data_IF_850969736980
#
_entry.id   IF_850969736980
#
_cell.length_a   1.000
_cell.length_b   1.000
_cell.length_c   1.000
_cell.angle_alpha   90.00
_cell.angle_beta   90.00
_cell.angle_gamma   90.00
#
_symmetry.space_group_name_H-M   'P 1'
#
loop_
_entity.id
_entity.type
_entity.pdbx_description
1 polymer ?
#
# COMPACT_ATOMS: atom_id res chain seq x y z
N UNK A 1 14.33 -11.01 14.39
CA UNK A 1 13.58 -11.94 13.31
C UNK A 1 13.16 -12.14 12.24
N UNK A 2 12.41 -10.99 11.52
CA UNK A 2 11.67 -10.51 10.56
C UNK A 2 12.78 -10.60 9.45
N UNK A 3 14.06 -9.24 9.81
CA UNK A 3 15.07 -9.32 8.90
C UNK A 3 15.93 -10.94 8.92
N UNK A 4 15.91 -11.78 9.67
CA UNK A 4 16.57 -12.73 9.91
C UNK A 4 15.85 -14.19 8.73
N UNK A 5 14.80 -13.73 8.56
CA UNK A 5 13.76 -14.53 7.90
C UNK A 5 13.77 -14.31 6.56
N UNK A 6 13.60 -12.54 6.16
CA UNK A 6 14.09 -12.11 5.36
C UNK A 6 15.88 -12.61 4.24
N UNK A 7 16.51 -12.34 5.34
CA UNK A 7 17.90 -13.20 4.80
C UNK A 7 17.60 -14.34 4.52
N UNK A 8 17.66 -14.74 4.76
CA UNK A 8 17.18 -16.46 5.21
C UNK A 8 16.54 -16.55 3.66
N UNK A 9 15.24 -16.03 3.45
CA UNK A 9 14.67 -16.25 1.96
C UNK A 9 15.21 -15.49 0.72
N UNK A 10 15.89 -14.16 1.29
CA UNK A 10 16.75 -13.76 0.26
C UNK A 10 18.07 -14.68 -0.22
N UNK A 11 18.70 -15.29 0.36
CA UNK A 11 19.67 -16.19 0.64
C UNK A 11 19.37 -17.71 -0.13
N UNK A 12 18.13 -18.10 0.31
CA UNK A 12 17.33 -19.24 -0.37
C UNK A 12 16.91 -18.92 -2.48
N UNK A 13 16.42 -17.95 -2.01
CA UNK A 13 16.43 -17.27 -3.80
C UNK A 13 17.75 -17.49 -4.44
N UNK A 14 18.81 -16.41 -4.01
CA UNK A 14 19.67 -16.41 -4.59
C UNK A 14 20.71 -17.89 -4.56
N UNK A 15 20.64 -18.78 -3.82
CA UNK A 15 20.86 -20.25 -3.72
C UNK A 15 20.74 -20.94 -5.08
N UNK A 16 19.15 -20.85 -5.12
CA UNK A 16 17.80 -21.73 -6.07
C UNK A 16 18.00 -20.47 -7.55
N UNK A 17 18.76 -19.31 -7.48
CA UNK A 17 19.07 -18.80 -8.68
C UNK A 17 20.60 -19.37 -9.19
N UNK A 18 21.27 -19.21 -8.30
CA UNK A 18 22.85 -20.04 -8.90
C UNK A 18 22.59 -21.37 -9.24
N UNK A 19 21.93 -21.79 -9.04
CA UNK A 19 21.72 -23.98 -8.89
C UNK A 19 20.64 -24.20 -10.40
N UNK A 20 19.15 -23.37 -10.20
CA UNK A 20 18.67 -23.50 -11.22
C UNK A 20 18.33 -23.29 -12.93
N UNK A 21 18.12 -21.71 -12.56
CA UNK A 21 17.52 -21.04 -14.10
C UNK A 21 19.02 -19.56 -13.51
N UNK A 22 19.47 -20.10 -15.13
CA UNK A 22 20.34 -19.06 -15.54
C UNK A 22 19.24 -17.90 -17.06
N UNK A 23 18.17 -16.90 -16.46
CA UNK A 23 17.49 -16.13 -16.82
C UNK A 23 17.99 -15.37 -16.63
N UNK A 24 18.24 -13.96 -17.01
CA UNK A 24 18.65 -12.59 -16.75
C UNK A 24 17.72 -11.76 -16.08
N UNK A 25 15.75 -12.24 -16.61
CA UNK A 25 15.26 -11.84 -15.62
C UNK A 25 15.05 -12.26 -14.25
N UNK A 26 15.48 -13.37 -14.05
CA UNK A 26 15.70 -13.87 -12.83
C UNK A 26 17.53 -13.21 -11.62
N UNK A 27 17.88 -13.18 -12.25
CA UNK A 27 19.32 -12.64 -11.81
C UNK A 27 18.17 -11.12 -11.78
N UNK A 28 18.05 -10.42 -11.80
CA UNK A 28 16.78 -9.14 -11.74
C UNK A 28 16.24 -8.89 -10.64
N UNK A 29 15.23 -10.04 -10.68
CA UNK A 29 14.45 -10.50 -9.64
C UNK A 29 14.92 -10.85 -8.38
N UNK A 30 15.80 -11.66 -8.28
CA UNK A 30 17.10 -11.52 -6.90
C UNK A 30 17.51 -10.68 -6.57
N UNK A 31 18.10 -9.84 -7.28
CA UNK A 31 18.54 -8.80 -6.72
C UNK A 31 17.53 -7.82 -6.34
N UNK A 32 16.23 -7.90 -6.89
CA UNK A 32 15.51 -7.02 -6.20
C UNK A 32 14.70 -7.73 -4.99
N UNK A 33 15.01 -8.83 -4.76
CA UNK A 33 14.80 -9.65 -3.44
C UNK A 33 15.32 -8.93 -2.42
N UNK A 34 16.42 -8.36 -2.62
CA UNK A 34 17.54 -8.04 -1.29
C UNK A 34 17.20 -6.94 -0.95
N UNK A 35 16.39 -5.53 -2.08
CA UNK A 35 16.35 -4.56 -1.67
C UNK A 35 14.89 -4.97 -0.66
N UNK A 36 14.06 -5.79 -1.17
CA UNK A 36 12.93 -6.09 0.03
C UNK A 36 13.15 -6.19 1.30
N UNK A 37 14.74 -6.60 1.87
CA UNK A 37 15.16 -6.91 3.14
C UNK A 37 15.48 -5.07 3.60
N UNK A 38 16.09 -4.62 2.59
CA UNK A 38 16.06 -3.20 3.48
C UNK A 38 14.96 -2.55 3.58
N UNK A 39 14.06 -2.36 2.58
CA UNK A 39 12.69 -2.02 2.97
C UNK A 39 12.05 -2.19 3.81
N UNK A 40 12.29 -3.68 4.22
CA UNK A 40 11.87 -4.24 5.22
C UNK A 40 11.83 -4.06 7.11
N UNK A 41 13.12 -4.11 6.56
CA UNK A 41 14.06 -3.02 7.96
C UNK A 41 13.72 -1.60 8.04
N UNK A 42 13.74 -1.21 7.01
CA UNK A 42 12.54 0.80 7.52
C UNK A 42 11.34 0.15 7.39
N UNK A 43 10.27 -0.39 6.74
CA UNK A 43 9.53 -0.48 7.71
C UNK A 43 8.97 -0.79 9.43
N UNK A 44 9.65 -1.46 9.20
CA UNK A 44 9.85 -2.28 10.59
C UNK A 44 10.07 -0.85 11.70
N UNK A 45 10.91 -0.85 11.66
CA UNK A 45 11.72 0.49 12.27
C UNK A 45 10.77 1.77 12.21
N UNK A 46 10.07 2.13 11.18
CA UNK A 46 8.62 3.75 10.76
C UNK A 46 7.56 2.93 11.73
N UNK A 47 7.49 1.56 11.87
CA UNK A 47 6.22 1.04 12.71
C UNK A 47 6.51 0.94 13.99
N UNK A 48 7.53 1.11 14.56
CA UNK A 48 7.92 1.20 15.83
C UNK A 48 7.92 2.46 16.30
N UNK A 49 8.82 3.67 15.62
CA UNK A 49 8.51 5.04 15.61
C UNK A 49 6.96 5.40 15.74
N UNK A 50 6.40 4.82 14.57
CA UNK A 50 4.37 4.96 15.08
C UNK A 50 4.38 4.61 15.89
N UNK A 51 4.19 3.25 16.55
CA UNK A 51 4.04 2.76 17.51
C UNK A 51 4.23 3.81 19.37
N UNK A 52 5.50 4.06 19.12
CA UNK A 52 6.54 5.46 19.85
C UNK A 52 5.85 6.56 19.76
N UNK A 53 4.81 7.22 19.09
CA UNK A 53 4.32 8.11 18.81
C UNK A 53 5.22 9.75 18.52
N UNK A 54 6.36 8.85 18.32
CA UNK A 54 7.17 10.01 18.09
C UNK A 54 8.13 10.51 16.86
N UNK A 55 7.07 10.12 15.66
CA UNK A 55 6.88 9.98 14.39
C UNK A 55 6.88 11.78 13.76
N UNK A 56 6.26 13.08 14.64
CA UNK A 56 6.93 14.37 14.69
C UNK A 56 8.60 14.39 14.48
N UNK A 57 9.19 14.00 15.78
CA UNK A 57 10.41 13.98 15.64
C UNK A 57 11.68 13.18 14.45
N UNK A 58 10.55 12.53 14.08
CA UNK A 58 11.80 11.92 13.10
C UNK A 58 11.52 11.88 12.03
N UNK A 59 10.35 12.89 11.32
CA UNK A 59 9.48 13.10 10.33
C UNK A 59 10.37 14.03 9.20
N UNK A 60 10.98 15.06 9.86
CA UNK A 60 12.26 16.01 9.26
C UNK A 60 13.27 15.44 8.73
N UNK A 61 13.41 14.45 9.20
CA UNK A 61 14.97 13.88 8.86
C UNK A 61 14.72 12.47 8.03
N UNK A 62 13.16 12.12 8.14
CA UNK A 62 12.76 10.71 7.20
C UNK A 62 12.59 11.51 5.50
N UNK A 63 11.84 12.65 5.64
CA UNK A 63 11.69 13.16 4.80
C UNK A 63 12.92 13.50 4.02
N UNK A 64 14.67 14.38 4.53
CA UNK A 64 15.12 14.81 3.88
C UNK A 64 15.92 13.42 3.33
N UNK A 65 16.06 12.41 4.37
CA UNK A 65 16.27 11.13 3.73
C UNK A 65 16.34 10.62 2.28
N UNK A 66 14.65 10.36 2.40
CA UNK A 66 13.77 9.96 1.30
C UNK A 66 14.05 10.43 0.17
N UNK A 67 14.18 12.10 0.48
CA UNK A 67 13.75 12.75 -0.85
C UNK A 67 15.89 13.07 -1.24
N UNK A 68 16.70 12.60 -0.22
CA UNK A 68 17.86 12.68 -0.95
C UNK A 68 18.25 11.16 -1.41
N UNK A 69 17.42 10.06 -0.90
CA UNK A 69 17.74 8.87 -1.87
C UNK A 69 16.75 9.19 -2.97
N UNK A 70 15.53 9.59 -3.33
CA UNK A 70 14.83 10.02 -4.67
C UNK A 70 16.08 10.24 -5.42
N UNK A 71 16.77 11.31 -5.52
CA UNK A 71 17.77 11.89 -5.76
C UNK A 71 18.65 10.86 -6.49
N UNK A 72 19.34 10.57 -5.80
CA UNK A 72 20.52 9.42 -5.73
C UNK A 72 19.97 8.19 -6.58
N UNK A 73 18.73 7.85 -6.51
CA UNK A 73 17.82 6.56 -7.60
C UNK A 73 17.96 7.34 -8.73
N UNK A 74 17.24 8.48 -8.72
CA UNK A 74 17.07 9.43 -10.17
C UNK A 74 18.05 9.78 -10.80
N UNK A 75 19.50 9.89 -10.43
CA UNK A 75 20.68 10.08 -11.00
C UNK A 75 21.63 9.18 -11.20
N UNK A 76 21.65 7.97 -10.39
CA UNK A 76 22.40 6.79 -10.60
C UNK A 76 21.47 5.86 -11.82
N UNK A 77 20.33 6.26 -11.82
CA UNK A 77 19.70 5.26 -12.85
C UNK A 77 19.65 6.00 -14.27
N UNK A 78 19.95 7.49 -14.64
CA UNK A 78 19.88 8.02 -15.67
C UNK A 78 20.95 7.74 -16.25
N UNK A 79 22.16 7.83 -15.02
CA UNK A 79 23.40 7.05 -15.71
C UNK A 79 23.63 5.41 -16.19
N UNK A 80 23.19 4.88 -15.82
CA UNK A 80 23.17 3.27 -15.77
C UNK A 80 22.09 2.32 -16.03
N UNK A 81 20.58 3.20 -16.22
CA UNK A 81 19.72 2.34 -16.98
C UNK A 81 19.09 1.81 -16.08
N UNK A 82 18.74 0.35 -16.23
CA UNK A 82 18.32 -0.22 -14.86
C UNK A 82 19.11 -0.80 -13.67
N UNK A 83 20.24 -0.95 -14.17
CA UNK A 83 21.83 -1.49 -13.64
C UNK A 83 22.28 -0.56 -12.64
N UNK A 84 21.56 0.90 -13.23
CA UNK A 84 21.57 2.42 -11.88
C UNK A 84 20.88 2.12 -10.98
N UNK A 85 19.27 2.14 -11.79
CA UNK A 85 17.99 2.05 -10.27
C UNK A 85 18.61 1.06 -9.64
N UNK A 86 18.86 -0.20 -9.78
CA UNK A 86 18.93 -1.01 -8.90
C UNK A 86 19.75 -0.58 -7.46
N UNK A 87 20.89 -0.06 -7.92
CA UNK A 87 21.96 0.08 -7.34
C UNK A 87 21.81 1.50 -6.50
N UNK A 88 20.85 2.00 -7.19
CA UNK A 88 20.13 3.48 -6.49
C UNK A 88 19.32 3.16 -5.64
N UNK A 89 18.63 2.16 -5.67
CA UNK A 89 17.45 1.58 -4.46
C UNK A 89 18.02 1.02 -3.46
N UNK A 90 19.60 0.22 -3.87
CA UNK A 90 20.30 -0.37 -2.41
C UNK A 90 20.69 1.18 -1.71
N UNK A 91 21.48 1.95 -2.70
CA UNK A 91 22.38 2.78 -1.59
C UNK A 91 21.02 3.69 -0.90
N UNK A 92 19.91 4.18 -1.65
CA UNK A 92 19.03 5.05 -1.22
C UNK A 92 18.36 4.53 0.10
N UNK A 93 17.56 3.18 0.23
CA UNK A 93 17.64 1.93 1.36
C UNK A 93 17.88 2.34 1.86
N UNK A 94 19.52 2.54 2.16
CA UNK A 94 20.32 2.22 3.21
C UNK A 94 20.81 3.30 3.78
N UNK A 95 20.80 4.92 2.97
CA UNK A 95 20.72 6.30 3.37
C UNK A 95 19.41 6.20 4.78
N UNK A 96 18.23 5.86 3.98
CA UNK A 96 16.93 5.64 5.01
C UNK A 96 16.98 5.35 6.09
N UNK A 97 17.65 3.88 5.94
CA UNK A 97 17.63 3.19 7.09
C UNK A 97 18.77 3.47 7.78
N UNK A 98 20.48 4.04 7.26
CA UNK A 98 21.15 4.59 8.43
C UNK A 98 20.99 5.81 9.24
N UNK A 99 20.44 6.40 8.59
CA UNK A 99 19.40 7.72 9.37
C UNK A 99 18.38 7.60 10.06
N UNK A 100 17.40 6.49 10.22
CA UNK A 100 16.15 5.63 10.98
C UNK A 100 17.06 5.16 12.28
N UNK A 101 18.21 4.74 12.10
CA UNK A 101 18.82 3.81 13.24
C UNK A 101 19.82 4.65 13.82
N UNK A 102 20.75 5.88 13.15
CA UNK A 102 21.25 7.30 14.24
C UNK A 102 20.47 7.88 15.05
N UNK A 103 19.21 8.67 14.64
CA UNK A 103 17.73 8.88 15.35
C UNK A 103 17.70 7.96 16.22
N UNK A 104 17.36 6.80 16.18
CA UNK A 104 16.66 5.74 16.57
C UNK A 104 18.09 5.20 17.51
N UNK A 105 19.31 5.36 17.76
CA UNK A 105 19.91 4.96 18.68
C UNK A 105 20.10 4.84 20.24
N UNK A 106 19.67 6.23 20.16
CA UNK A 106 19.30 6.54 22.01
C UNK A 106 17.95 5.60 22.71
N UNK A 107 17.25 4.73 21.85
CA UNK A 107 16.24 4.10 22.06
C UNK A 107 16.34 2.17 22.32
N UNK A 108 17.26 2.18 20.98
CA UNK A 108 17.87 0.90 20.65
C UNK A 108 19.01 0.33 21.28
N UNK A 109 20.14 1.34 21.62
CA UNK A 109 21.19 1.10 22.39
C UNK A 109 21.11 1.56 24.03
N UNK A 110 20.63 2.11 24.50
CA UNK A 110 20.21 2.53 26.16
C UNK A 110 19.32 1.97 26.84
N UNK A 111 18.46 0.50 26.63
CA UNK A 111 18.05 -0.35 26.68
C UNK A 111 19.09 -1.48 26.68
N UNK A 112 19.01 -2.53 27.94
CA UNK A 112 19.94 -3.59 27.25
C UNK A 112 19.53 -4.72 26.97
N UNK A 113 19.98 -5.06 25.74
CA UNK A 113 19.34 -5.78 24.73
C UNK A 113 19.42 -7.53 25.37
N UNK A 114 19.84 -7.61 26.31
CA UNK A 114 20.00 -8.60 27.11
C UNK A 114 19.37 -9.92 28.27
N UNK A 115 18.17 -8.61 28.81
CA UNK A 115 17.83 -8.91 30.09
C UNK A 115 16.21 -9.48 29.54
N UNK A 116 16.18 -11.07 29.50
CA UNK A 116 14.98 -12.19 29.24
C UNK A 116 13.83 -12.23 28.45
N UNK A 117 14.38 -11.30 26.78
CA UNK A 117 12.90 -11.88 26.35
C UNK A 117 12.91 -13.20 25.74
N UNK A 118 11.59 -13.50 25.56
CA UNK A 118 11.01 -14.64 25.44
C UNK A 118 11.37 -14.55 23.91
N UNK A 119 11.74 -15.91 23.14
CA UNK A 119 11.52 -15.92 21.15
C UNK A 119 10.15 -15.30 21.19
N UNK A 120 10.05 -14.46 20.89
CA UNK A 120 8.49 -13.35 19.85
C UNK A 120 7.80 -15.08 19.77
N UNK A 121 6.41 -14.53 20.35
CA UNK A 121 5.91 -15.35 20.79
C UNK A 121 4.97 -16.06 19.15
N UNK A 122 5.03 -17.16 18.93
CA UNK A 122 4.31 -17.62 17.78
C UNK A 122 3.30 -16.83 17.20
N UNK A 123 2.76 -16.14 18.04
CA UNK A 123 1.16 -15.26 17.81
C UNK A 123 1.95 -14.09 17.19
N UNK A 124 2.65 -13.80 17.48
CA UNK A 124 3.46 -12.27 16.73
C UNK A 124 4.14 -12.58 15.55
N UNK A 125 4.50 -14.01 15.35
CA UNK A 125 5.07 -14.45 13.82
C UNK A 125 4.08 -14.31 13.04
N UNK A 126 2.70 -15.14 13.65
CA UNK A 126 1.78 -15.52 13.02
C UNK A 126 0.77 -13.63 12.20
N UNK A 127 1.08 -13.07 13.43
CA UNK A 127 0.40 -11.42 13.09
C UNK A 127 1.26 -11.38 12.18
N UNK A 128 2.65 -10.63 11.90
CA UNK A 128 3.22 -10.56 11.13
C UNK A 128 2.89 -11.26 9.53
N UNK A 129 3.08 -12.24 9.88
CA UNK A 129 3.12 -13.17 8.44
C UNK A 129 1.35 -12.94 7.75
N UNK A 130 0.36 -12.79 8.67
CA UNK A 130 -0.83 -12.81 8.35
C UNK A 130 -1.12 -11.11 7.58
N UNK A 131 -0.36 -10.14 8.26
CA UNK A 131 0.09 -8.60 7.88
C UNK A 131 0.29 -8.67 6.54
N UNK A 132 1.60 -9.32 6.28
CA UNK A 132 1.94 -9.30 5.26
C UNK A 132 1.39 -10.08 3.92
N UNK A 133 0.55 -11.60 4.21
CA UNK A 133 0.06 -11.96 3.16
C UNK A 133 -1.42 -10.97 3.02
N UNK A 134 -1.97 -10.29 3.82
CA UNK A 134 -3.02 -9.20 3.40
C UNK A 134 -2.85 -8.22 2.42
N UNK A 135 -1.66 -7.79 2.54
CA UNK A 135 -0.80 -6.67 1.85
C UNK A 135 -0.47 -7.26 1.03
N UNK A 136 0.33 -8.50 0.27
CA UNK A 136 -0.10 -8.95 -0.40
C UNK A 136 -0.82 -9.08 -1.59
N UNK A 137 -1.59 -9.47 -0.94
CA UNK A 137 -3.21 -10.03 -1.43
C UNK A 137 -3.68 -8.44 -1.89
N UNK A 138 -3.47 -7.30 -1.30
CA UNK A 138 -4.38 -6.32 -1.65
C UNK A 138 -3.48 -5.58 -3.11
N UNK A 139 -2.10 -5.70 -3.14
CA UNK A 139 -1.57 -4.72 -3.93
C UNK A 139 -1.66 -6.49 -5.19
N UNK A 140 -1.77 -7.20 -4.96
CA UNK A 140 -2.37 -7.91 -6.25
C UNK A 140 -3.63 -7.62 -6.95
N UNK A 141 -5.20 -7.21 -5.86
CA UNK A 141 -6.00 -6.62 -6.07
C UNK A 141 -5.86 -5.17 -6.53
N UNK A 142 -4.96 -4.40 -6.15
CA UNK A 142 -4.45 -3.36 -6.71
C UNK A 142 -3.84 -3.33 -8.12
N UNK A 143 -3.45 -4.13 -8.81
CA UNK A 143 -2.61 -4.38 -9.77
C UNK A 143 -3.42 -5.27 -10.72
N UNK A 144 -4.71 -5.65 -9.98
CA UNK A 144 -5.68 -6.64 -11.48
C UNK A 144 -5.88 -5.69 -12.48
N UNK A 145 -6.36 -5.01 -12.70
CA UNK A 145 -7.32 -4.21 -13.87
C UNK A 145 -5.68 -4.45 -14.79
N UNK A 146 -4.37 -3.85 -14.23
CA UNK A 146 -2.90 -3.69 -15.19
C UNK A 146 -2.75 -4.94 -15.46
N UNK A 147 -3.40 -6.13 -14.96
CA UNK A 147 -2.90 -7.68 -15.32
C UNK A 147 -3.54 -8.39 -16.72
N UNK A 148 -5.29 -7.99 -15.45
CA UNK A 148 -6.45 -7.98 -16.74
C UNK A 148 -6.05 -7.27 -18.16
N UNK A 149 -5.74 -6.70 -18.42
CA UNK A 149 -5.01 -6.11 -19.89
C UNK A 149 -4.29 -6.35 -19.96
N UNK A 150 -2.91 -7.02 -19.62
CA UNK A 150 -2.22 -7.52 -20.10
C UNK A 150 -2.28 -9.33 -21.22
N UNK A 151 -3.07 -9.92 -19.52
CA UNK A 151 -3.94 -11.05 -20.52
C UNK A 151 -4.81 -11.39 -21.34
N UNK A 152 -5.53 -10.09 -21.48
CA UNK A 152 -6.39 -9.75 -22.83
C UNK A 152 -5.96 -9.38 -23.70
N UNK A 153 -3.92 -8.72 -23.59
CA UNK A 153 -3.64 -8.14 -25.01
C UNK A 153 -4.32 -6.95 -25.29
N UNK A 154 -4.41 -5.98 -24.65
CA UNK A 154 -4.88 -4.21 -24.91
C UNK A 154 -3.54 -4.22 -25.16
N UNK A 155 -3.72 -3.19 -26.36
CA UNK A 155 -2.97 -2.56 -27.01
C UNK A 155 -1.51 -1.45 -25.67
N UNK A 156 -0.67 -2.06 -26.04
CA UNK A 156 0.46 -0.83 -24.92
C UNK A 156 0.12 0.73 -24.55
N UNK A 157 -0.20 1.04 -25.41
CA UNK A 157 -0.63 2.31 -25.54
C UNK A 157 -2.00 2.89 -24.58
N UNK A 158 -2.80 1.85 -24.82
CA UNK A 158 -4.12 2.03 -23.53
C UNK A 158 -3.51 1.76 -22.20
N UNK A 159 -2.83 0.46 -22.21
CA UNK A 159 -1.87 0.48 -20.99
C UNK A 159 -1.17 1.41 -20.23
N UNK A 160 -0.80 2.09 -20.87
CA UNK A 160 -0.17 3.27 -20.51
C UNK A 160 -0.65 4.17 -20.21
N UNK A 161 -1.57 4.69 -20.60
CA UNK A 161 -2.81 5.54 -20.68
C UNK A 161 -2.95 5.42 -19.20
N UNK A 162 -3.79 3.96 -18.74
CA UNK A 162 -4.23 3.56 -17.43
C UNK A 162 -3.16 3.99 -16.77
N UNK A 163 -1.68 3.18 -16.88
CA UNK A 163 -0.68 3.42 -15.92
C UNK A 163 -0.52 4.69 -15.53
N UNK A 164 -0.57 5.64 -16.26
CA UNK A 164 -0.44 6.87 -16.22
C UNK A 164 -1.67 7.50 -15.11
N UNK A 165 -2.77 7.42 -15.26
CA UNK A 165 -3.99 7.29 -14.69
C UNK A 165 -3.97 7.16 -13.03
N UNK A 166 -3.48 6.11 -12.96
CA UNK A 166 -3.54 5.10 -11.70
C UNK A 166 -1.98 5.98 -11.06
N UNK A 167 -1.06 6.13 -11.74
CA UNK A 167 0.12 6.72 -11.05
C UNK A 167 -0.39 8.30 -10.44
N UNK A 168 -0.80 8.71 -11.24
CA UNK A 168 -1.92 9.98 -10.58
C UNK A 168 -2.50 9.96 -9.35
N UNK A 169 -3.57 8.82 -9.63
CA UNK A 169 -4.35 8.70 -8.66
C UNK A 169 -3.80 8.05 -7.10
N UNK A 170 -2.63 7.50 -7.27
CA UNK A 170 -1.55 7.17 -6.50
C UNK A 170 -1.28 7.99 -5.17
N UNK A 171 -1.34 9.51 -5.77
CA UNK A 171 -0.92 10.83 -4.78
C UNK A 171 -2.61 10.63 -3.82
N UNK A 172 -3.02 11.38 -3.88
CA UNK A 172 -4.56 10.68 -3.02
C UNK A 172 -4.44 9.66 -2.47
N UNK A 173 -4.12 8.69 -2.89
CA UNK A 173 -4.07 7.75 -2.10
C UNK A 173 -2.91 7.21 -0.94
N UNK A 174 -1.85 7.86 -1.12
CA UNK A 174 -0.81 8.12 0.18
C UNK A 174 -1.45 9.19 0.82
N UNK A 175 -1.88 10.17 0.74
CA UNK A 175 -2.45 11.23 1.69
C UNK A 175 -3.48 10.49 2.84
N UNK A 176 -4.46 9.48 1.89
CA UNK A 176 -5.64 8.77 2.70
C UNK A 176 -5.04 7.53 3.56
N UNK A 177 -3.60 7.42 2.85
CA UNK A 177 -2.93 6.21 4.15
C UNK A 177 -2.59 7.03 5.07
N UNK A 178 -1.74 8.29 5.19
CA UNK A 178 -0.63 8.90 6.04
C UNK A 178 -1.93 9.10 7.08
N UNK A 179 -3.12 9.76 6.74
CA UNK A 179 -4.15 9.81 7.89
C UNK A 179 -4.51 8.66 8.37
N UNK A 180 -4.90 7.68 7.75
CA UNK A 180 -5.34 6.54 8.77
C UNK A 180 -3.93 5.96 9.52
N UNK A 181 -2.76 6.07 9.40
CA UNK A 181 -1.59 5.90 9.82
C UNK A 181 -1.19 6.37 10.92
N UNK A 182 -1.83 7.59 10.69
CA UNK A 182 -2.12 8.65 12.20
C UNK A 182 -3.08 8.25 13.50
N UNK A 183 -3.71 8.17 12.81
CA UNK A 183 -5.30 7.85 13.52
C UNK A 183 -5.08 6.06 14.20
N UNK A 184 -4.45 5.26 13.36
CA UNK A 184 -4.12 3.82 14.03
C UNK A 184 -3.43 3.76 15.47
N UNK A 185 -2.56 4.29 15.67
CA UNK A 185 -2.16 4.10 17.46
C UNK A 185 -3.17 4.67 18.31
N UNK A 186 -3.87 5.58 17.75
CA UNK A 186 -5.07 6.60 18.78
C UNK A 186 -6.01 5.17 18.58
N UNK A 187 -6.59 4.42 17.73
CA UNK A 187 -7.67 4.13 17.99
C UNK A 187 -7.21 2.63 19.03
N UNK A 188 -5.97 2.30 19.00
CA UNK A 188 -5.48 1.03 19.38
C UNK A 188 -5.43 1.23 21.15
N UNK A 189 -5.31 2.78 21.20
CA UNK A 189 -5.43 2.88 22.55
C UNK A 189 -6.47 3.26 23.27
N UNK A 190 -7.52 3.28 22.23
CA UNK A 190 -9.20 2.82 22.61
C UNK A 190 -9.59 1.64 22.81
N UNK A 191 -9.05 0.74 22.24
CA UNK A 191 -9.46 -0.41 21.83
C UNK A 191 -10.47 -1.08 22.66
N UNK A 192 -10.60 -0.98 24.24
CA UNK A 192 -11.30 -1.93 24.82
C UNK A 192 -12.28 -0.70 25.12
N UNK A 193 -12.89 0.47 24.45
CA UNK A 193 -14.04 1.43 24.66
C UNK A 193 -14.57 1.25 23.38
N UNK A 194 -15.29 0.79 23.22
CA UNK A 194 -16.12 0.62 21.92
C UNK A 194 -16.50 1.74 21.21
N UNK A 195 -17.82 2.49 22.66
CA UNK A 195 -17.56 3.89 22.33
C UNK A 195 -16.79 4.70 21.26
N UNK A 196 -16.29 4.83 22.44
CA UNK A 196 -14.45 5.73 21.75
C UNK A 196 -14.17 4.96 20.26
N UNK A 197 -13.95 3.84 20.26
CA UNK A 197 -13.80 3.29 18.93
C UNK A 197 -14.35 4.13 17.70
N UNK A 198 -15.69 3.54 18.15
CA UNK A 198 -17.08 4.62 17.09
C UNK A 198 -17.04 5.57 16.35
N UNK A 199 -17.11 6.60 17.56
CA UNK A 199 -16.19 7.97 17.34
C UNK A 199 -14.68 8.24 16.40
N UNK A 200 -13.98 7.70 16.93
CA UNK A 200 -12.90 7.82 16.10
C UNK A 200 -12.92 7.22 14.57
N UNK A 201 -13.41 6.13 14.19
CA UNK A 201 -13.82 5.65 13.37
C UNK A 201 -14.97 6.22 12.29
N UNK A 202 -15.66 7.19 13.38
CA UNK A 202 -16.89 8.15 12.28
C UNK A 202 -15.85 9.06 12.03
N UNK A 203 -15.13 9.85 12.94
CA UNK A 203 -14.09 11.01 12.48
C UNK A 203 -12.81 10.40 11.28
N UNK A 204 -12.82 9.25 11.44
CA UNK A 204 -11.36 9.03 10.32
C UNK A 204 -12.18 9.04 9.29
N UNK A 205 -13.21 8.46 9.34
CA UNK A 205 -14.54 8.44 7.96
C UNK A 205 -15.17 9.46 7.18
N UNK A 206 -15.19 9.98 8.24
CA UNK A 206 -15.44 12.16 7.39
C UNK A 206 -14.63 12.53 7.25
N UNK A 207 -12.95 12.44 7.84
CA UNK A 207 -12.02 13.08 7.60
C UNK A 207 -11.66 12.48 6.13
N UNK A 208 -11.24 11.49 5.85
CA UNK A 208 -10.83 10.77 4.60
C UNK A 208 -11.89 10.63 3.50
N UNK A 209 -13.35 10.50 3.44
CA UNK A 209 -13.96 11.01 2.87
C UNK A 209 -14.43 12.60 2.13
N UNK A 210 -14.16 13.48 2.93
CA UNK A 210 -14.10 14.70 2.48
C UNK A 210 -13.25 15.14 1.73
N UNK A 211 -11.32 14.42 2.16
CA UNK A 211 -10.43 14.44 1.54
C UNK A 211 -10.64 13.73 -0.15
N UNK A 212 -11.08 12.90 -0.20
CA UNK A 212 -11.74 11.80 -0.99
C UNK A 212 -12.49 12.51 -2.62
N UNK A 213 -13.88 13.13 -1.82
CA UNK A 213 -14.43 13.95 -2.73
C UNK A 213 -13.83 15.27 -3.17
N UNK A 214 -13.18 16.07 -2.40
CA UNK A 214 -12.51 17.33 -2.68
C UNK A 214 -11.11 16.56 -3.73
N UNK A 215 -10.56 15.63 -4.15
CA UNK A 215 -9.40 15.08 -4.77
C UNK A 215 -10.18 14.59 -6.54
N UNK A 216 -11.53 13.94 -6.05
CA UNK A 216 -12.38 13.06 -7.01
C UNK A 216 -13.19 14.65 -7.63
N UNK A 217 -13.57 15.73 -7.12
CA UNK A 217 -14.04 16.72 -7.54
C UNK A 217 -12.88 18.00 -8.33
N UNK A 218 -11.66 17.54 -8.20
CA UNK A 218 -10.62 18.09 -8.61
C UNK A 218 -10.24 17.21 -10.56
N UNK A 219 -10.21 15.89 -9.71
CA UNK A 219 -9.60 15.42 -11.16
C UNK A 219 -11.30 15.27 -12.37
N UNK A 220 -12.50 15.21 -11.87
CA UNK A 220 -13.78 15.62 -12.39
C UNK A 220 -13.59 16.87 -13.08
N UNK A 221 -13.19 17.53 -12.31
CA UNK A 221 -13.33 19.35 -13.00
C UNK A 221 -12.02 19.41 -14.13
N UNK A 222 -10.80 18.80 -13.46
CA UNK A 222 -9.50 18.85 -14.78
C UNK A 222 -10.20 17.89 -15.93
N UNK A 223 -10.74 16.79 -15.66
CA UNK A 223 -11.01 16.51 -16.72
C UNK A 223 -12.16 16.99 -17.64
N UNK A 224 -12.81 17.30 -17.21
CA UNK A 224 -14.36 18.34 -17.85
C UNK A 224 -13.59 19.65 -18.53
N UNK A 225 -12.69 20.07 -18.18
CA UNK A 225 -12.30 21.75 -18.41
C UNK A 225 -11.32 21.39 -19.63
N UNK A 226 -10.56 19.95 -19.47
CA UNK A 226 -9.45 19.19 -20.51
C UNK A 226 -10.35 19.31 -22.35
N UNK A 227 -11.95 18.60 -21.53
CA UNK A 227 -12.48 18.33 -22.58
C UNK A 227 -13.34 19.55 -23.78
N UNK A 228 -13.43 19.99 -22.99
CA UNK A 228 -14.31 21.24 -23.19
C UNK A 228 -13.20 22.75 -23.63
N UNK A 229 -12.39 22.80 -23.31
CA UNK A 229 -11.53 24.21 -23.70
C UNK A 229 -10.32 23.69 -23.91
N UNK A 230 -9.08 23.00 -23.15
CA UNK A 230 -7.72 23.38 -23.40
C UNK A 230 -7.43 21.96 -24.35
N UNK A 231 -8.36 20.83 -24.83
CA UNK A 231 -7.76 19.81 -25.57
C UNK A 231 -6.70 19.30 -25.39
N UNK A 232 -5.59 19.04 -24.38
CA UNK A 232 -4.54 18.49 -24.39
C UNK A 232 -4.50 16.90 -24.62
N UNK A 233 -3.52 16.62 -25.40
CA UNK A 233 -3.09 15.34 -25.93
C UNK A 233 -3.64 14.19 -24.65
N UNK A 234 -3.18 14.27 -23.53
CA UNK A 234 -3.63 13.63 -22.66
C UNK A 234 -5.22 12.95 -22.01
N UNK A 235 -6.32 13.59 -23.23
CA UNK A 235 -7.57 13.24 -23.18
C UNK A 235 -7.97 11.47 -23.11
N UNK A 236 -7.22 10.83 -23.28
CA UNK A 236 -7.86 9.33 -22.82
C UNK A 236 -7.10 9.10 -21.50
N UNK A 237 -6.41 9.37 -21.18
CA UNK A 237 -5.72 9.19 -19.47
C UNK A 237 -6.59 9.88 -18.69
N UNK A 238 -7.33 11.44 -18.94
CA UNK A 238 -8.08 12.09 -18.00
C UNK A 238 -9.22 11.41 -18.18
N UNK A 239 -10.04 10.65 -19.23
CA UNK A 239 -11.21 10.27 -19.22
C UNK A 239 -10.80 8.90 -18.18
N UNK A 240 -9.90 8.05 -18.74
CA UNK A 240 -9.87 7.51 -17.37
C UNK A 240 -9.80 7.60 -16.03
N UNK A 241 -9.23 8.57 -15.74
CA UNK A 241 -8.69 9.20 -14.20
C UNK A 241 -10.03 9.70 -13.45
N UNK A 242 -11.12 10.26 -14.25
CA UNK A 242 -12.42 10.33 -14.03
C UNK A 242 -13.17 9.20 -13.35
N UNK A 243 -13.38 7.95 -14.07
CA UNK A 243 -13.86 6.70 -13.93
C UNK A 243 -12.68 6.46 -12.35
N UNK A 244 -11.80 6.50 -12.37
CA UNK A 244 -11.08 5.81 -11.54
C UNK A 244 -11.18 6.53 -10.31
N UNK A 245 -11.30 7.95 -10.10
CA UNK A 245 -11.78 8.97 -9.42
C UNK A 245 -13.29 8.77 -8.88
N UNK A 246 -14.09 8.44 -9.29
CA UNK A 246 -15.33 8.03 -8.39
C UNK A 246 -15.13 6.63 -7.66
N UNK A 247 -13.90 5.68 -7.91
CA UNK A 247 -13.62 4.90 -6.54
C UNK A 247 -13.08 5.54 -5.69
N UNK A 248 -12.49 6.20 -5.04
CA UNK A 248 -11.59 7.47 -4.06
C UNK A 248 -12.79 7.04 -3.09
N UNK A 249 -14.17 7.44 -3.02
CA UNK A 249 -14.90 7.62 -1.38
C UNK A 249 -15.20 6.08 -1.08
N UNK A 250 -15.40 5.15 -1.90
CA UNK A 250 -15.14 3.75 -1.65
C UNK A 250 -14.28 3.15 -0.90
N UNK A 251 -13.15 3.01 -1.87
CA UNK A 251 -12.07 3.31 -1.55
C UNK A 251 -11.49 3.52 0.08
N UNK A 252 -11.86 4.53 0.66
CA UNK A 252 -11.56 5.02 1.25
C UNK A 252 -12.32 5.13 2.67
N UNK A 253 -13.66 4.66 2.42
CA UNK A 253 -14.78 4.16 3.46
C UNK A 253 -13.81 2.97 3.84
N UNK A 254 -13.50 1.78 2.89
CA UNK A 254 -13.01 0.32 3.15
C UNK A 254 -11.89 0.66 3.48
N UNK A 255 -10.96 1.10 3.56
CA UNK A 255 -9.61 2.30 4.39
C UNK A 255 -10.08 1.80 5.71
N UNK A 256 -10.59 3.31 5.72
CA UNK A 256 -11.13 3.82 7.18
C UNK A 256 -11.47 2.28 7.74
N UNK A 257 -12.84 0.97 7.74
CA UNK A 257 -12.54 -0.08 8.20
C UNK A 257 -12.07 -1.00 8.32
N UNK A 258 -10.77 -1.24 7.13
CA UNK A 258 -9.45 -1.62 7.47
C UNK A 258 -8.59 -1.68 8.16
N UNK A 259 -8.29 -0.02 8.86
CA UNK A 259 -7.44 0.15 9.60
C UNK A 259 -8.38 0.08 11.31
N UNK A 260 -9.55 0.31 11.22
CA UNK A 260 -10.48 -0.35 12.43
C UNK A 260 -10.07 -1.82 12.71
N UNK A 261 -10.46 -2.58 11.69
CA UNK A 261 -10.05 -3.93 11.87
C UNK A 261 -8.92 -4.26 12.65
N UNK A 262 -7.80 -3.76 11.25
CA UNK A 262 -6.12 -3.80 11.72
C UNK A 262 -6.01 -3.30 13.34
N UNK A 263 -6.69 -2.33 13.81
CA UNK A 263 -6.11 -2.14 15.59
C UNK A 263 -7.32 -2.68 16.50
N UNK A 264 -7.97 -3.76 15.93
CA UNK A 264 -8.76 -4.47 16.60
C UNK A 264 -7.90 -5.83 16.38
N UNK A 265 -6.93 -5.89 15.80
CA UNK A 265 -5.85 -6.87 15.51
C UNK A 265 -6.75 -8.46 15.05
N UNK A 266 -7.82 -7.91 13.96
CA UNK A 266 -8.43 -9.02 13.03
C UNK A 266 -8.01 -8.66 11.52
N UNK A 267 -6.38 -9.47 11.60
CA UNK A 267 -5.56 -9.31 10.30
C UNK A 267 -6.32 -10.51 9.39
N UNK A 268 -6.72 -11.45 9.94
CA UNK A 268 -7.24 -12.82 9.33
C UNK A 268 -8.06 -12.58 8.88
N UNK A 269 -9.49 -11.50 9.43
CA UNK A 269 -10.42 -11.33 8.61
C UNK A 269 -10.04 -10.01 7.11
N UNK A 270 -9.03 -9.25 7.37
CA UNK A 270 -8.59 -8.53 6.39
C UNK A 270 -8.02 -9.56 5.42
N UNK A 271 -7.37 -10.69 5.71
CA UNK A 271 -6.90 -11.72 4.45
C UNK A 271 -7.78 -12.02 3.71
N UNK A 272 -8.92 -12.59 4.51
CA UNK A 272 -10.28 -13.06 3.54
C UNK A 272 -11.21 -12.36 2.88
N UNK A 273 -11.50 -11.04 3.02
CA UNK A 273 -11.71 -9.82 2.30
C UNK A 273 -10.93 -9.68 1.32
N UNK A 274 -9.92 -9.38 1.30
CA UNK A 274 -8.86 -9.10 0.09
C UNK A 274 -8.44 -10.26 -0.82
N UNK A 275 -9.14 -11.28 -0.14
CA UNK A 275 -8.50 -12.89 -1.28
C UNK A 275 -10.00 -12.95 -2.24
N UNK A 276 -10.93 -12.75 -1.10
CA UNK A 276 -12.44 -12.76 -1.87
C UNK A 276 -12.74 -12.18 -2.83
N UNK A 277 -12.14 -10.39 -2.50
CA UNK A 277 -12.22 -9.33 -3.74
C UNK A 277 -11.12 -9.50 -4.73
N UNK A 278 -9.98 -10.35 -4.40
CA UNK A 278 -9.25 -10.53 -5.90
C UNK A 278 -9.58 -11.29 -6.39
N UNK A 279 -9.88 -12.39 -6.22
CA UNK A 279 -11.02 -13.81 -6.54
C UNK A 279 -12.35 -13.24 -7.66
N UNK A 280 -13.30 -12.77 -6.72
CA UNK A 280 -14.52 -12.29 -7.85
C UNK A 280 -13.97 -11.29 -9.17
N UNK A 281 -13.03 -9.77 -8.41
CA UNK A 281 -12.69 -9.11 -9.60
C UNK A 281 -11.84 -9.66 -10.48
N UNK A 282 -10.94 -10.65 -10.31
CA UNK A 282 -10.17 -11.37 -11.49
C UNK A 282 -10.50 -11.26 -12.85
N UNK A 283 -12.21 -12.11 -12.51
CA UNK A 283 -12.59 -12.72 -13.90
C UNK A 283 -13.29 -11.47 -14.80
N UNK A 284 -14.00 -10.79 -13.68
CA UNK A 284 -14.74 -9.35 -14.26
C UNK A 284 -13.18 -8.69 -14.84
N UNK A 285 -12.26 -7.89 -14.35
CA UNK A 285 -11.28 -7.54 -14.90
C UNK A 285 -10.61 -7.99 -16.25
N UNK A 286 -10.45 -9.00 -15.84
CA UNK A 286 -10.19 -9.66 -17.57
C UNK A 286 -11.29 -9.79 -18.31
N UNK A 287 -12.55 -10.23 -18.28
CA UNK A 287 -13.60 -10.38 -19.31
C UNK A 287 -13.44 -8.34 -20.19
N UNK A 288 -14.10 -7.83 -18.91
CA UNK A 288 -13.89 -5.94 -19.30
C UNK A 288 -12.98 -5.82 -19.98
N UNK A 289 -11.64 -6.13 -19.47
CA UNK A 289 -10.47 -5.31 -20.12
C UNK A 289 -10.23 -6.20 -21.43
N UNK A 290 -10.99 -6.97 -21.92
CA UNK A 290 -10.82 -8.37 -23.24
C UNK A 290 -11.78 -7.05 -23.90
N UNK A 291 -12.93 -6.87 -23.72
CA UNK A 291 -14.28 -6.16 -24.73
C UNK A 291 -14.01 -4.67 -24.22
N UNK A 292 -13.37 -3.79 -23.42
CA UNK A 292 -13.39 -2.47 -23.76
C UNK A 292 -11.88 -2.21 -23.01
N UNK A 293 -11.31 -2.74 -23.43
CA UNK A 293 -9.54 -2.17 -23.24
C UNK A 293 -9.72 -1.43 -22.11
N UNK A 294 -8.62 -0.63 -21.97
CA UNK A 294 -8.73 0.54 -20.46
C UNK A 294 -9.66 0.84 -19.59
N UNK A 295 -10.76 1.44 -20.64
CA UNK A 295 -12.29 2.12 -20.00
C UNK A 295 -12.64 0.71 -19.18
N UNK A 296 -12.36 -0.60 -20.03
CA UNK A 296 -12.90 -2.04 -19.22
C UNK A 296 -12.23 -2.54 -17.79
N UNK A 297 -10.96 -1.83 -17.70
CA UNK A 297 -10.31 -1.94 -16.50
C UNK A 297 -10.39 -0.50 -15.52
N UNK A 298 -10.73 0.39 -15.96
CA UNK A 298 -11.39 1.60 -15.17
C UNK A 298 -12.78 1.11 -14.66
N UNK A 299 -13.99 0.38 -15.57
CA UNK A 299 -14.83 0.24 -14.58
C UNK A 299 -14.50 -1.12 -13.60
N UNK A 300 -13.67 -1.62 -13.98
CA UNK A 300 -13.19 -3.62 -13.31
C UNK A 300 -12.86 -2.57 -11.88
N UNK A 301 -12.26 -1.51 -12.11
CA UNK A 301 -11.34 -0.99 -10.89
C UNK A 301 -12.26 -0.17 -9.59
N UNK A 302 -13.75 -0.05 -10.69
CA UNK A 302 -14.51 0.51 -9.87
C UNK A 302 -15.70 -0.53 -9.45
N UNK A 303 -15.90 -1.32 -9.91
CA UNK A 303 -16.44 -2.29 -9.37
C UNK A 303 -15.96 -2.78 -8.09
N UNK A 304 -14.61 -3.30 -8.63
CA UNK A 304 -13.59 -4.06 -7.46
C UNK A 304 -13.52 -3.08 -5.97
N UNK A 305 -13.85 -1.57 -6.40
CA UNK A 305 -13.92 -0.77 -4.99
C UNK A 305 -15.57 -1.04 -4.49
N UNK A 306 -16.55 -1.14 -5.15
CA UNK A 306 -17.54 -1.30 -4.81
C UNK A 306 -17.62 -2.89 -4.02
N UNK A 307 -17.05 -4.09 -4.77
CA UNK A 307 -17.25 -4.84 -4.32
C UNK A 307 -16.44 -5.00 -3.08
N UNK A 308 -15.41 -4.57 -2.54
CA UNK A 308 -14.34 -4.38 -1.66
C UNK A 308 -15.31 -3.82 -0.26
N UNK A 309 -15.84 -2.35 -0.48
CA UNK A 309 -16.85 -1.93 0.62
C UNK A 309 -17.77 -2.74 1.13
N UNK A 310 -18.50 -3.33 0.04
CA UNK A 310 -19.50 -4.46 0.46
C UNK A 310 -18.78 -5.40 1.37
N UNK A 311 -17.71 -6.06 0.73
CA UNK A 311 -17.47 -7.16 2.01
C UNK A 311 -17.21 -6.15 3.54
N UNK A 312 -16.39 -5.50 3.55
CA UNK A 312 -16.24 -4.03 4.51
C UNK A 312 -17.23 -4.36 5.12
N UNK A 313 -18.09 -3.34 4.79
CA UNK A 313 -19.51 -3.17 5.50
C UNK A 313 -20.11 -4.44 6.12
N UNK A 314 -19.88 -5.71 5.33
CA UNK A 314 -20.68 -6.75 5.34
C UNK A 314 -19.61 -7.26 6.88
N UNK A 315 -18.88 -7.32 6.61
CA UNK A 315 -17.91 -7.71 7.70
C UNK A 315 -18.65 -6.87 9.14
N UNK A 316 -18.34 -5.62 9.18
CA UNK A 316 -18.09 -4.61 10.15
C UNK A 316 -19.92 -5.09 10.78
N UNK A 317 -20.84 -5.09 10.16
CA UNK A 317 -22.35 -5.59 10.43
C UNK A 317 -22.15 -6.77 11.19
N UNK A 318 -22.03 -8.05 10.61
CA UNK A 318 -21.43 -9.46 11.28
C UNK A 318 -20.88 -9.31 12.52
N UNK A 319 -19.57 -8.84 12.86
CA UNK A 319 -18.72 -8.98 13.58
C UNK A 319 -19.69 -7.99 15.22
N UNK A 320 -20.79 -6.74 15.17
CA UNK A 320 -21.00 -6.46 15.79
C UNK A 320 -19.93 -5.33 16.84
N UNK A 321 -19.41 -4.74 16.11
CA UNK A 321 -17.94 -4.53 16.96
C UNK A 321 -18.05 -2.86 16.84
N UNK A 322 -19.45 -2.85 16.49
CA UNK A 322 -19.88 -1.14 16.85
C UNK A 322 -21.29 -1.16 17.02
N UNK A 323 -22.09 -1.86 17.29
CA UNK A 323 -23.37 -2.17 17.52
C UNK A 323 -23.31 -2.28 19.14
N UNK A 324 -23.46 -0.64 19.63
CA UNK A 324 -23.96 -0.28 20.90
C UNK A 324 -24.70 -1.05 21.75
N UNK A 325 -24.93 -1.81 22.79
CA UNK A 325 -26.19 -1.82 23.38
C UNK A 325 -26.54 -0.19 23.73
N UNK A 326 -27.04 0.40 22.93
CA UNK A 326 -28.20 1.69 23.47
C UNK A 326 -28.48 1.03 25.04
N UNK A 327 -28.14 1.68 26.38
CA UNK A 327 -28.60 1.11 27.44
C UNK A 327 -28.03 3.05 28.48
#
# INVERSE_FOLDING_TARGET
MEMMVGVIAFVGLLAFHRLVLSNAIIGYASLIAGIAVLTNSVRVLAGFVQGTQTAPSVSVILIASTFGSVCVVTGVAHAYSISGWIAGRYLGEMIVLSALVWHLRGYLFRRPILVNQSLPSLTLISLGVSANVAQFVRLLCDNLPILGMTAAKVKTDQIGHFGLATLVLMGPTLIFAVIAQVELPQIVLVRTEHGAVARRMRRLMRSLLRSALLFSGIFIVIGVFNRLIFHFPIGDTLDLLIVLSMALPLRVTSLAIGTVLMALRQYKLSVYINSVEAVLTAPIAYYLAKQFGAKGAAIAFFLGSVLSLALHAGVLRASRLLSSNES
#
